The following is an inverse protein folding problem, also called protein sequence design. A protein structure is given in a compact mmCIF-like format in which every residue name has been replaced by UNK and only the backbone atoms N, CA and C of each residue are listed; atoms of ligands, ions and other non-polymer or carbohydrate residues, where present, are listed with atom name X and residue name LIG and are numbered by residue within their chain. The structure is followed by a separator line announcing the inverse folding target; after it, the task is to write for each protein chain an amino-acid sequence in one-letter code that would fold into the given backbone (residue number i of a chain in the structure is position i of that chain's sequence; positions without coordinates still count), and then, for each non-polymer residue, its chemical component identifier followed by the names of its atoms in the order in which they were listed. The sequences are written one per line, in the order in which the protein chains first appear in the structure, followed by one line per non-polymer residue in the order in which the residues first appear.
data_IF_097483952410
#
_entry.id   IF_097483952410
#
_cell.length_a   1.000
_cell.length_b   1.000
_cell.length_c   1.000
_cell.angle_alpha   90.00
_cell.angle_beta   90.00
_cell.angle_gamma   90.00
#
_symmetry.space_group_name_H-M   'P 1'
#
loop_
_entity.id
_entity.type
_entity.pdbx_description
1 polymer ?
#
# COMPACT_ATOMS: atom_id res chain seq x y z
N UNK A 1 -19.54 5.38 27.00
CA UNK A 1 -19.18 5.38 25.75
C UNK A 1 -17.33 5.76 25.81
N UNK A 2 -17.29 4.86 24.64
CA UNK A 2 -15.41 5.12 24.76
C UNK A 2 -15.14 6.07 23.99
N UNK A 3 -14.57 7.28 24.69
CA UNK A 3 -14.29 8.92 23.92
C UNK A 3 -13.36 8.29 22.67
N UNK A 4 -13.15 8.76 22.06
CA UNK A 4 -12.39 8.32 20.48
C UNK A 4 -11.27 9.66 20.56
N UNK A 5 -10.03 10.00 20.06
CA UNK A 5 -9.26 10.82 19.69
C UNK A 5 -9.75 11.35 18.54
N UNK A 6 -9.77 12.02 18.04
CA UNK A 6 -10.33 12.99 16.47
C UNK A 6 -8.62 13.54 15.69
N UNK A 7 -8.63 12.60 14.59
CA UNK A 7 -7.50 13.06 13.95
C UNK A 7 -7.67 13.44 12.37
N UNK A 8 -7.54 15.09 12.19
CA UNK A 8 -7.89 15.66 10.97
C UNK A 8 -6.85 15.27 9.84
N UNK A 9 -7.32 14.79 9.14
CA UNK A 9 -6.49 14.47 7.49
C UNK A 9 -6.06 15.86 7.37
N UNK A 10 -5.13 16.29 6.49
CA UNK A 10 -4.84 17.69 6.04
C UNK A 10 -5.77 17.56 4.78
N UNK A 11 -6.45 18.82 4.00
CA UNK A 11 -6.81 18.99 2.86
C UNK A 11 -6.20 18.80 1.83
N UNK A 12 -5.07 18.61 1.26
CA UNK A 12 -4.16 18.06 0.40
C UNK A 12 -3.18 16.78 1.09
N UNK A 13 -3.62 15.72 1.23
CA UNK A 13 -3.56 14.59 1.20
C UNK A 13 -2.49 13.94 0.23
N UNK A 14 -1.11 14.36 0.44
CA UNK A 14 -0.19 14.12 -0.73
C UNK A 14 1.03 13.76 -0.20
N UNK A 15 1.88 12.86 -0.68
CA UNK A 15 3.63 12.31 -0.25
C UNK A 15 4.11 12.78 -1.70
N UNK A 16 3.94 13.59 -2.36
CA UNK A 16 4.84 13.61 -3.54
C UNK A 16 4.96 15.19 -3.51
N UNK A 17 4.31 16.21 -3.78
CA UNK A 17 4.41 17.53 -3.18
C UNK A 17 5.58 17.89 -1.69
N UNK A 18 6.17 18.52 -1.99
CA UNK A 18 7.38 18.87 -0.36
C UNK A 18 6.76 19.55 -0.04
N UNK A 19 5.82 20.77 -0.13
CA UNK A 19 4.92 21.79 0.55
C UNK A 19 3.94 20.92 1.52
N UNK A 20 3.44 19.78 1.25
CA UNK A 20 2.50 19.14 1.42
C UNK A 20 2.69 17.65 2.30
N UNK A 21 3.82 17.34 2.13
CA UNK A 21 4.41 15.97 2.24
C UNK A 21 4.38 15.74 3.89
N UNK A 22 5.02 16.85 4.46
CA UNK A 22 5.10 16.69 6.03
C UNK A 22 3.85 16.82 6.65
N UNK A 23 3.43 17.69 6.04
CA UNK A 23 1.50 17.31 7.20
C UNK A 23 0.73 16.15 6.77
N UNK A 24 1.09 15.42 5.62
CA UNK A 24 0.59 13.89 5.15
C UNK A 24 1.28 13.31 6.13
N UNK A 25 2.70 13.02 6.26
CA UNK A 25 3.44 11.76 7.24
C UNK A 25 3.15 12.31 8.50
N UNK A 26 3.19 13.71 9.15
CA UNK A 26 2.95 13.78 10.42
C UNK A 26 1.32 13.10 10.73
N UNK A 27 0.30 13.37 9.76
CA UNK A 27 -0.79 12.77 9.89
C UNK A 27 -0.80 10.92 10.33
N UNK A 28 0.05 10.20 8.84
CA UNK A 28 0.32 9.28 8.75
C UNK A 28 1.09 8.42 10.42
N UNK A 29 1.99 9.19 10.71
CA UNK A 29 2.65 9.02 11.88
C UNK A 29 1.85 9.51 13.49
N UNK A 30 1.10 10.02 13.43
CA UNK A 30 0.05 10.22 14.65
C UNK A 30 -0.99 8.32 14.68
N UNK A 31 -1.86 8.52 13.09
CA UNK A 31 -2.55 7.51 13.05
C UNK A 31 -1.89 6.14 13.76
N UNK A 32 -0.65 5.96 13.29
CA UNK A 32 -0.16 4.68 13.68
C UNK A 32 0.77 4.77 14.74
N UNK A 33 1.26 5.91 15.85
CA UNK A 33 1.26 6.00 17.08
C UNK A 33 0.12 5.47 18.00
N UNK A 34 -1.11 6.07 17.55
CA UNK A 34 -2.10 6.21 18.46
C UNK A 34 -3.16 4.60 18.32
N UNK A 35 -3.04 4.16 16.97
CA UNK A 35 -3.46 2.64 16.63
C UNK A 35 -2.34 1.60 17.01
N UNK A 36 -1.27 1.23 17.17
CA UNK A 36 -0.10 0.54 17.24
C UNK A 36 0.57 0.62 18.43
N UNK A 37 0.71 2.02 18.85
CA UNK A 37 1.88 1.89 19.93
C UNK A 37 0.84 2.60 21.22
N UNK A 38 0.03 3.06 21.39
CA UNK A 38 -1.06 3.38 22.40
C UNK A 38 -1.88 2.68 21.99
N UNK A 39 -2.47 1.94 21.41
CA UNK A 39 -3.53 1.01 21.22
C UNK A 39 -4.74 1.70 21.92
N UNK A 40 -5.25 2.91 21.33
CA UNK A 40 -6.14 4.05 21.72
C UNK A 40 -6.98 3.68 20.01
N UNK A 41 -8.66 3.93 20.67
CA UNK A 41 -9.34 4.22 19.50
C UNK A 41 -9.41 5.73 18.85
N UNK A 42 -9.42 5.65 18.05
CA UNK A 42 -9.56 6.84 17.35
C UNK A 42 -11.06 7.01 16.11
N UNK A 43 -11.11 8.36 15.58
CA UNK A 43 -11.76 8.74 14.79
C UNK A 43 -11.00 9.77 13.49
N UNK A 44 -10.82 9.38 12.38
CA UNK A 44 -10.36 10.16 11.28
C UNK A 44 -10.96 10.75 10.34
N UNK A 45 -11.00 12.14 10.49
CA UNK A 45 -11.85 12.95 10.02
C UNK A 45 -11.03 13.19 8.42
N UNK A 46 -11.99 12.52 7.55
CA UNK A 46 -11.59 12.73 6.04
C UNK A 46 -12.40 14.30 5.28
N UNK A 47 -12.97 14.69 6.20
CA UNK A 47 -14.27 15.25 5.44
C UNK A 47 -13.97 16.57 4.85
N UNK A 48 -13.07 17.54 5.26
CA UNK A 48 -12.17 18.36 4.65
C UNK A 48 -11.31 18.05 3.51
N UNK A 49 -10.73 16.72 3.40
CA UNK A 49 -9.63 16.31 2.54
C UNK A 49 -10.65 17.36 0.74
N UNK A 50 -9.62 17.78 0.08
CA UNK A 50 -9.87 18.27 -0.95
C UNK A 50 -9.02 17.38 -2.26
N UNK A 51 -8.18 16.67 -1.87
CA UNK A 51 -7.19 15.94 -3.10
C UNK A 51 -6.76 15.05 -2.05
N UNK A 52 -6.77 13.90 -2.78
CA UNK A 52 -6.16 12.34 -2.24
C UNK A 52 -4.87 12.08 -3.03
N UNK A 53 -3.76 12.09 -3.18
CA UNK A 53 -3.08 11.04 -4.00
C UNK A 53 -3.32 9.09 -3.68
N UNK A 54 -3.07 8.83 -4.59
CA UNK A 54 -3.81 7.16 -4.47
C UNK A 54 -2.36 6.60 -3.47
N UNK A 55 -0.97 7.22 -3.52
CA UNK A 55 0.02 6.55 -2.63
C UNK A 55 -0.51 6.86 -1.30
N UNK A 56 -0.84 8.44 -0.52
CA UNK A 56 -1.17 8.65 0.36
C UNK A 56 -2.23 7.94 0.80
N UNK A 57 -3.47 7.61 -0.02
CA UNK A 57 -4.14 6.87 0.10
C UNK A 57 -4.36 5.36 0.64
N UNK A 58 -3.07 4.94 -0.10
CA UNK A 58 -2.63 3.27 -0.15
C UNK A 58 -1.62 3.69 1.78
N UNK A 59 -1.29 4.40 1.81
CA UNK A 59 -0.40 4.13 3.18
C UNK A 59 -1.71 4.25 4.28
N UNK A 60 -2.25 5.38 4.12
CA UNK A 60 -3.56 5.20 5.31
C UNK A 60 -4.66 3.82 5.13
N UNK A 61 -4.73 3.46 4.16
CA UNK A 61 -5.50 2.19 4.11
C UNK A 61 -4.28 1.10 5.19
N UNK A 62 -3.14 0.48 4.41
CA UNK A 62 -2.65 -0.54 4.79
C UNK A 62 -2.30 0.16 6.67
N UNK A 63 -2.05 1.40 6.82
CA UNK A 63 -1.79 1.45 8.43
C UNK A 63 -3.17 1.02 9.28
N UNK A 64 -4.25 1.68 8.91
CA UNK A 64 -5.54 1.41 9.03
C UNK A 64 -5.67 -0.12 9.53
N UNK A 65 -5.73 -0.65 8.24
CA UNK A 65 -6.26 -2.09 7.97
C UNK A 65 -5.04 -2.92 8.54
N UNK A 66 -3.74 -2.44 8.55
CA UNK A 66 -2.84 -3.73 9.95
C UNK A 66 -3.20 -3.47 10.90
N UNK A 67 -3.59 -2.30 11.93
CA UNK A 67 -4.12 -2.22 12.82
C UNK A 67 -5.80 -2.66 13.08
N UNK A 68 -6.49 -2.83 12.32
CA UNK A 68 -8.00 -3.70 12.88
C UNK A 68 -7.90 -4.96 12.47
N UNK A 69 -6.54 -5.69 11.65
CA UNK A 69 -6.48 -7.34 11.72
C UNK A 69 -5.36 -7.38 12.84
N UNK A 70 -4.29 -6.89 13.54
CA UNK A 70 -3.71 -7.22 14.07
C UNK A 70 -4.34 -7.13 16.01
N UNK A 71 -4.76 -6.24 15.84
CA UNK A 71 -5.49 -6.08 16.79
C UNK A 71 -7.08 -6.90 17.16
N UNK A 72 -7.21 -7.55 16.11
CA UNK A 72 -8.83 -8.34 16.11
C UNK A 72 -9.94 -7.05 16.00
N UNK A 73 -9.51 -5.78 15.75
CA UNK A 73 -10.60 -5.08 16.15
C UNK A 73 -11.09 -4.00 15.04
N UNK A 74 -12.06 -4.52 14.24
CA UNK A 74 -12.49 -3.79 13.28
C UNK A 74 -13.20 -2.22 13.29
N UNK A 75 -13.19 -1.72 14.51
CA UNK A 75 -14.25 -0.48 15.24
C UNK A 75 -13.14 0.06 15.62
N UNK A 76 -11.76 -0.22 15.93
CA UNK A 76 -10.16 0.55 16.20
C UNK A 76 -10.76 2.18 15.77
N UNK A 77 -10.90 1.98 14.78
CA UNK A 77 -11.35 3.52 14.21
C UNK A 77 -12.36 3.61 13.53
N UNK A 78 -13.10 4.97 13.35
CA UNK A 78 -14.15 5.30 12.61
C UNK A 78 -13.82 6.38 12.09
N UNK A 79 -14.67 6.82 10.75
CA UNK A 79 -14.10 7.75 9.68
C UNK A 79 -15.17 8.69 9.56
N UNK A 80 -14.97 10.04 9.49
CA UNK A 80 -16.11 11.16 8.68
C UNK A 80 -15.25 11.27 7.51
N UNK A 81 -16.42 10.52 6.63
CA UNK A 81 -15.97 11.05 5.00
C UNK A 81 -16.18 12.38 4.33
N UNK A 82 -15.35 12.99 3.17
CA UNK A 82 -16.49 13.93 2.49
C UNK A 82 -17.62 13.43 2.21
N UNK A 83 -18.74 14.64 2.73
CA UNK A 83 -20.09 14.48 1.46
C UNK A 83 -20.12 15.09 0.62
N UNK A 84 -20.75 14.38 -0.26
CA UNK A 84 -20.74 15.08 -2.02
C UNK A 84 -20.88 16.81 -1.64
N UNK A 85 -22.41 17.20 -1.64
CA UNK A 85 -22.78 17.99 -1.25
C UNK A 85 -21.99 18.91 -0.82
N UNK A 86 -21.13 19.09 -0.01
CA UNK A 86 -20.16 20.18 0.74
C UNK A 86 -19.09 20.01 0.27
N UNK A 87 -18.00 18.80 -0.03
CA UNK A 87 -17.23 18.67 -0.58
C UNK A 87 -17.26 17.49 -1.58
N UNK A 88 -17.55 18.17 -2.67
CA UNK A 88 -17.49 16.89 -3.91
C UNK A 88 -16.43 16.49 -4.29
N UNK A 89 -15.03 17.57 -4.72
CA UNK A 89 -14.05 17.03 -4.78
C UNK A 89 -13.39 15.97 -3.85
N UNK A 90 -13.58 15.73 -2.39
CA UNK A 90 -13.07 15.21 -1.96
C UNK A 90 -13.28 13.76 -1.95
N UNK A 91 -14.89 13.79 -1.75
CA UNK A 91 -15.68 12.88 -1.86
C UNK A 91 -15.00 11.94 -3.62
N UNK A 92 -15.12 12.28 -4.61
CA UNK A 92 -14.06 11.96 -5.53
C UNK A 92 -13.09 11.29 -5.42
N UNK A 93 -12.25 11.98 -4.21
CA UNK A 93 -11.24 11.02 -4.06
C UNK A 93 -10.96 10.16 -2.73
N UNK A 94 -12.49 10.18 -2.10
CA UNK A 94 -11.62 9.02 -1.35
C UNK A 94 -13.16 8.64 -0.88
N UNK A 95 -14.28 8.49 -1.43
CA UNK A 95 -15.60 7.98 -1.84
C UNK A 95 -15.50 6.66 -3.08
N UNK A 96 -15.55 7.77 -3.87
CA UNK A 96 -15.94 7.40 -5.59
C UNK A 96 -14.59 6.59 -5.83
N UNK A 97 -13.29 6.56 -5.57
CA UNK A 97 -11.97 5.49 -5.83
C UNK A 97 -11.97 4.70 -5.13
N UNK A 98 -13.34 4.23 -3.86
CA UNK A 98 -13.40 3.00 -3.11
C UNK A 98 -12.52 3.26 -1.66
N UNK A 99 -11.70 4.12 -1.16
CA UNK A 99 -11.04 4.11 -0.83
C UNK A 99 -11.94 4.05 0.76
N UNK A 100 -12.98 4.58 1.01
CA UNK A 100 -13.53 4.49 2.14
C UNK A 100 -14.13 3.24 2.28
N UNK A 101 -14.66 2.12 1.49
CA UNK A 101 -14.77 1.10 1.44
C UNK A 101 -13.53 0.25 2.13
N UNK A 102 -12.00 0.33 1.28
CA UNK A 102 -11.19 -0.22 2.07
C UNK A 102 -10.74 0.20 3.38
N UNK A 103 -10.99 1.50 3.56
CA UNK A 103 -11.16 1.64 5.19
C UNK A 103 -11.94 0.75 6.49
N UNK A 104 -13.05 0.81 5.61
CA UNK A 104 -14.21 0.02 6.58
C UNK A 104 -13.78 -1.64 6.56
N UNK A 105 -12.79 -2.08 5.48
CA UNK A 105 -12.63 -3.70 5.80
C UNK A 105 -11.80 -4.01 6.55
N UNK A 106 -11.98 -4.54 7.73
CA UNK A 106 -11.10 -4.27 8.62
C UNK A 106 -10.87 -5.38 9.40
N UNK A 107 -11.75 -6.95 8.29
CA UNK A 107 -11.34 -8.13 8.89
C UNK A 107 -10.64 -8.71 7.68
N UNK A 108 -10.41 -10.50 7.41
CA UNK A 108 -9.68 -10.51 6.03
C UNK A 108 -10.94 -11.19 5.48
N UNK A 109 -12.27 -11.86 6.00
CA UNK A 109 -13.32 -12.00 4.77
C UNK A 109 -13.95 -10.38 3.95
N UNK A 110 -13.88 -9.23 4.99
CA UNK A 110 -13.80 -8.15 3.98
C UNK A 110 -12.98 -8.01 3.21
N UNK A 111 -11.79 -7.75 3.13
CA UNK A 111 -10.74 -7.75 1.97
C UNK A 111 -10.47 -8.86 1.17
N UNK A 112 -11.08 -10.01 1.29
CA UNK A 112 -11.42 -10.93 0.28
C UNK A 112 -12.97 -10.31 -0.82
N UNK A 113 -13.93 -9.44 -0.33
CA UNK A 113 -14.55 -8.49 -0.80
C UNK A 113 -14.52 -7.84 -1.41
N UNK A 114 -12.98 -6.71 -1.55
CA UNK A 114 -12.63 -6.17 -2.10
C UNK A 114 -12.30 -6.53 -2.95
N UNK A 115 -11.45 -7.84 -3.56
CA UNK A 115 -10.76 -8.06 -4.77
C UNK A 115 -12.24 -9.01 -5.52
N UNK A 116 -13.13 -9.84 -4.78
CA UNK A 116 -14.01 -9.85 -5.94
C UNK A 116 -15.27 -8.88 -6.07
N UNK A 117 -14.92 -7.76 -5.73
CA UNK A 117 -16.14 -6.41 -6.31
C UNK A 117 -14.75 -5.75 -7.21
N UNK A 118 -13.75 -6.35 -7.43
CA UNK A 118 -12.43 -5.71 -8.05
C UNK A 118 -12.31 -3.92 -7.85
N UNK A 119 -12.61 -3.79 -6.61
CA UNK A 119 -12.10 -2.65 -6.16
C UNK A 119 -10.76 -2.11 -6.58
N UNK A 120 -10.72 -1.01 -6.58
CA UNK A 120 -8.99 -0.73 -6.28
C UNK A 120 -7.96 -0.34 -5.78
N UNK A 121 -8.58 -0.40 -4.41
CA UNK A 121 -7.93 -1.31 -3.04
C UNK A 121 -7.99 -2.12 -2.71
N UNK A 122 -7.04 -2.96 -2.62
CA UNK A 122 -7.28 -4.22 -2.57
C UNK A 122 -5.60 -4.68 -1.60
N UNK A 123 -5.73 -5.83 -0.68
CA UNK A 123 -4.59 -6.52 0.19
C UNK A 123 -4.75 -7.84 -0.07
N UNK A 124 -3.78 -8.69 -0.11
CA UNK A 124 -3.58 -9.59 0.09
C UNK A 124 -2.09 -9.98 0.61
N UNK A 125 -2.08 -11.47 0.86
CA UNK A 125 -0.80 -12.29 1.01
C UNK A 125 -0.48 -13.66 -0.02
N UNK A 126 -1.45 -14.02 -1.09
CA UNK A 126 -1.25 -14.65 -1.69
C UNK A 126 -0.94 -14.16 -3.08
N UNK A 127 0.20 -14.69 -3.59
CA UNK A 127 0.86 -13.65 -4.94
C UNK A 127 -0.16 -14.37 -6.06
N UNK A 128 -0.03 -15.68 -6.50
CA UNK A 128 -0.31 -16.50 -7.33
C UNK A 128 -1.94 -16.07 -7.74
N UNK A 129 -2.77 -16.39 -6.58
CA UNK A 129 -4.58 -16.23 -7.20
C UNK A 129 -4.47 -14.76 -7.39
N UNK A 130 -3.64 -13.78 -6.12
CA UNK A 130 -4.09 -12.31 -6.65
C UNK A 130 -3.44 -11.64 -7.40
N UNK A 131 -2.27 -12.13 -8.15
CA UNK A 131 -1.95 -11.42 -9.60
C UNK A 131 -3.48 -11.56 -10.48
N UNK A 132 -3.89 -13.14 -10.82
CA UNK A 132 -4.82 -13.44 -12.06
C UNK A 132 -6.21 -12.24 -11.98
N UNK A 133 -6.45 -11.84 -10.20
CA UNK A 133 -7.49 -10.67 -10.20
C UNK A 133 -7.34 -9.58 -10.55
N UNK A 134 -5.80 -9.44 -10.31
CA UNK A 134 -5.52 -7.91 -10.86
C UNK A 134 -5.46 -7.84 -11.97
N UNK A 135 -4.38 -8.57 -12.87
CA UNK A 135 -4.72 -8.42 -14.64
C UNK A 135 -5.61 -8.69 -14.86
N UNK A 136 -6.94 -9.62 -14.51
CA UNK A 136 -8.56 -9.55 -15.22
C UNK A 136 -9.03 -7.90 -14.87
N UNK A 137 -8.82 -7.13 -13.88
CA UNK A 137 -9.44 -6.10 -13.38
C UNK A 137 -9.08 -5.27 -14.65
N UNK A 138 -7.72 -5.14 -14.53
CA UNK A 138 -6.87 -4.23 -15.23
C UNK A 138 -7.06 -4.36 -17.09
N UNK A 139 -7.27 -5.78 -17.35
CA UNK A 139 -7.81 -6.05 -18.42
C UNK A 139 -8.63 -5.66 -19.04
N UNK A 140 -9.69 -5.85 -18.53
CA UNK A 140 -10.88 -5.29 -18.24
C UNK A 140 -11.50 -4.04 -18.77
N UNK A 141 -10.94 -2.62 -18.06
CA UNK A 141 -10.75 -1.74 -18.82
C UNK A 141 -10.04 -1.32 -19.56
N UNK A 142 -8.87 -1.56 -19.72
CA UNK A 142 -7.26 -1.21 -20.21
C UNK A 142 -7.04 -1.39 -21.70
N UNK A 143 -7.74 -3.11 -22.37
CA UNK A 143 -7.63 -3.20 -23.57
C UNK A 143 -6.14 -3.30 -23.91
N UNK A 144 -5.12 -4.24 -22.94
CA UNK A 144 -3.58 -3.78 -22.99
C UNK A 144 -3.39 -5.28 -24.19
N UNK A 145 -2.94 -5.01 -24.89
CA UNK A 145 -2.00 -6.11 -26.40
C UNK A 145 -1.56 -6.96 -25.33
N UNK A 146 -0.95 -8.13 -26.15
CA UNK A 146 -0.39 -9.01 -25.63
C UNK A 146 1.34 -9.05 -24.71
N UNK A 147 1.75 -8.23 -25.48
CA UNK A 147 2.98 -7.51 -25.28
C UNK A 147 2.81 -6.76 -23.95
N UNK A 148 1.79 -5.73 -24.08
CA UNK A 148 1.78 -4.88 -22.77
C UNK A 148 1.55 -5.82 -21.50
N UNK A 149 0.83 -6.56 -21.96
CA UNK A 149 0.10 -7.55 -20.61
C UNK A 149 1.30 -8.58 -19.71
N UNK A 150 1.92 -9.19 -21.13
CA UNK A 150 3.02 -10.03 -20.30
C UNK A 150 3.95 -8.79 -20.02
N UNK A 151 4.55 -7.83 -20.00
CA UNK A 151 5.32 -6.53 -19.43
C UNK A 151 4.37 -6.30 -17.63
N UNK A 152 3.29 -6.05 -18.03
CA UNK A 152 2.78 -5.70 -16.58
C UNK A 152 2.34 -6.49 -16.14
N UNK A 153 2.22 -7.67 -16.18
CA UNK A 153 2.35 -9.01 -15.56
C UNK A 153 3.45 -9.49 -14.96
N UNK A 154 4.83 -9.71 -15.92
CA UNK A 154 5.65 -9.70 -15.34
C UNK A 154 6.11 -8.82 -13.95
N UNK A 155 5.78 -7.41 -13.70
CA UNK A 155 6.64 -6.20 -13.39
C UNK A 155 5.70 -6.40 -11.90
N UNK A 156 4.05 -6.78 -11.79
CA UNK A 156 3.43 -6.56 -10.89
C UNK A 156 3.49 -8.20 -10.16
N UNK A 157 3.75 -9.19 -10.79
CA UNK A 157 3.85 -10.58 -10.02
C UNK A 157 5.58 -10.01 -9.40
N UNK A 158 6.68 -10.01 -10.20
CA UNK A 158 7.87 -9.56 -9.11
C UNK A 158 7.71 -8.89 -8.00
N UNK A 159 6.91 -7.86 -8.12
CA UNK A 159 7.01 -6.60 -7.17
C UNK A 159 5.78 -7.80 -6.13
N UNK A 160 4.92 -8.28 -6.03
CA UNK A 160 4.01 -9.25 -5.23
C UNK A 160 5.19 -10.59 -4.91
N UNK A 161 5.75 -11.50 -5.16
CA UNK A 161 6.79 -11.66 -5.02
C UNK A 161 8.14 -11.48 -3.69
N UNK A 162 8.56 -9.66 -4.18
CA UNK A 162 9.48 -9.49 -3.75
C UNK A 162 8.85 -9.35 -1.98
N UNK A 163 7.68 -9.20 -1.80
CA UNK A 163 7.26 -8.79 -0.33
C UNK A 163 6.85 -10.52 0.33
N UNK A 164 6.30 -11.05 -0.45
CA UNK A 164 6.49 -12.77 -0.40
C UNK A 164 7.41 -13.24 0.61
N UNK A 165 8.62 -13.21 -0.43
CA UNK A 165 9.94 -13.94 -0.11
C UNK A 165 11.15 -12.70 0.54
N UNK A 166 10.74 -11.14 1.03
CA UNK A 166 11.66 -10.77 1.46
C UNK A 166 11.31 -9.83 2.23
N UNK A 167 10.07 -9.07 2.45
CA UNK A 167 9.50 -7.86 3.41
C UNK A 167 9.79 -8.40 4.41
N UNK A 168 9.22 -9.51 5.03
CA UNK A 168 8.53 -10.04 5.98
C UNK A 168 9.94 -11.62 7.00
N UNK A 169 10.92 -11.34 6.29
CA UNK A 169 11.33 -12.52 6.59
C UNK A 169 12.45 -12.44 7.94
N UNK A 170 12.36 -11.06 8.55
CA UNK A 170 13.07 -11.16 10.01
C UNK A 170 12.40 -11.62 11.27
N UNK A 171 12.79 -12.26 11.80
CA UNK A 171 12.57 -13.02 13.08
C UNK A 171 11.18 -11.54 13.82
N UNK A 172 11.65 -10.53 13.23
CA UNK A 172 10.21 -9.42 14.47
C UNK A 172 9.32 -9.59 13.60
N UNK A 173 8.88 -10.49 12.55
CA UNK A 173 7.67 -10.52 11.76
C UNK A 173 6.87 -11.85 12.01
N UNK A 174 7.68 -12.95 13.10
CA UNK A 174 6.74 -13.64 12.69
C UNK A 174 5.59 -13.63 13.72
N UNK A 175 5.72 -13.21 14.40
CA UNK A 175 3.98 -12.82 15.09
C UNK A 175 3.24 -12.20 14.39
N UNK A 176 3.67 -11.12 13.72
CA UNK A 176 2.87 -10.50 12.22
C UNK A 176 2.56 -11.34 10.95
N UNK A 177 3.47 -12.31 11.28
CA UNK A 177 3.00 -13.40 9.75
C UNK A 177 1.91 -14.40 9.92
N UNK A 178 1.70 -15.36 11.47
CA UNK A 178 1.16 -15.84 11.72
C UNK A 178 -0.39 -15.38 11.97
N UNK A 179 -0.05 -13.84 12.32
CA UNK A 179 -1.55 -13.14 12.29
C UNK A 179 -2.58 -13.06 11.13
N UNK A 180 -1.44 -11.70 10.33
CA UNK A 180 -2.24 -11.44 8.87
C UNK A 180 -1.35 -11.73 7.71
N UNK A 181 -0.30 -13.15 7.65
CA UNK A 181 0.76 -13.49 6.49
C UNK A 181 1.43 -12.25 6.35
N UNK A 182 2.34 -12.77 4.86
CA UNK A 182 3.21 -11.61 4.33
C UNK A 182 2.22 -10.64 3.61
N UNK A 183 1.54 -10.12 3.98
CA UNK A 183 0.82 -9.32 3.38
C UNK A 183 1.24 -7.55 3.10
N UNK A 184 0.19 -7.31 1.64
CA UNK A 184 1.04 -6.49 1.26
C UNK A 184 -0.83 -5.39 0.86
N UNK A 185 -0.91 -4.04 0.55
CA UNK A 185 -1.70 -3.42 -0.01
C UNK A 185 -1.38 -3.04 -1.34
N UNK A 186 -2.06 -2.69 -1.96
CA UNK A 186 -2.25 -2.53 -3.31
C UNK A 186 -3.42 -1.52 -3.96
N UNK A 187 -3.26 -0.23 -4.69
CA UNK A 187 -4.04 0.00 -5.78
C UNK A 187 -3.91 -0.03 -7.09
N UNK A 188 -4.56 -0.68 -7.71
CA UNK A 188 -4.78 -0.31 -9.48
C UNK A 188 -6.11 -0.07 -9.99
N UNK A 189 -5.56 0.94 -11.32
CA UNK A 189 -7.12 0.94 -12.32
C UNK A 189 -6.21 1.65 -13.17
N UNK A 190 -7.34 1.81 -14.48
CA UNK A 190 -6.53 2.74 -15.72
C UNK A 190 -7.36 3.68 -15.77
N UNK A 191 -6.46 4.50 -16.08
CA UNK A 191 -7.13 6.05 -16.41
C UNK A 191 -7.43 5.93 -17.92
N UNK A 192 -8.69 6.38 -18.31
CA UNK A 192 -8.96 6.87 -19.83
C UNK A 192 -8.26 7.83 -20.00
N UNK A 193 -8.25 8.68 -19.27
CA UNK A 193 -7.77 10.12 -20.12
C UNK A 193 -6.39 10.14 -20.32
N UNK A 194 -5.59 9.30 -19.60
CA UNK A 194 -3.85 9.29 -19.83
C UNK A 194 -3.77 8.02 -20.61
N UNK A 195 -4.64 7.31 -21.19
CA UNK A 195 -4.28 6.01 -21.55
C UNK A 195 -3.14 4.83 -20.73
N UNK A 196 -3.36 5.28 -19.45
CA UNK A 196 -2.25 4.85 -18.62
C UNK A 196 -2.91 3.86 -17.56
N UNK A 197 -1.98 2.57 -17.36
CA UNK A 197 -2.46 1.88 -16.28
C UNK A 197 -1.85 1.71 -15.03
N UNK A 198 -1.88 2.34 -13.82
CA UNK A 198 -1.31 2.74 -12.40
C UNK A 198 -1.44 1.42 -11.63
N UNK A 199 -0.38 0.93 -10.86
CA UNK A 199 -0.28 -0.43 -9.90
C UNK A 199 0.55 0.76 -8.91
N UNK A 200 0.35 0.19 -7.92
CA UNK A 200 0.62 0.27 -6.63
C UNK A 200 0.82 -0.22 -5.52
N UNK A 201 2.22 -0.83 -5.02
CA UNK A 201 1.87 -1.85 -3.86
C UNK A 201 2.65 -1.10 -3.13
N UNK A 202 2.55 -1.35 -1.63
CA UNK A 202 3.31 -1.27 -0.41
C UNK A 202 3.39 -2.36 0.61
N UNK A 203 4.34 -2.64 1.41
CA UNK A 203 4.45 -3.41 2.35
C UNK A 203 4.59 -2.62 3.52
N UNK A 204 4.22 -3.28 4.66
CA UNK A 204 4.90 -2.92 6.22
C UNK A 204 6.05 -3.54 7.01
N UNK A 205 6.82 -4.26 5.82
CA UNK A 205 7.94 -5.32 6.54
C UNK A 205 8.93 -3.87 6.65
N UNK A 206 10.39 -4.99 6.69
CA UNK A 206 11.53 -4.27 7.11
C UNK A 206 12.19 -3.53 5.97
N UNK A 207 12.04 -3.44 4.69
CA UNK A 207 12.02 -2.19 3.41
C UNK A 207 13.16 -2.35 2.65
N UNK A 208 13.42 -2.49 1.98
CA UNK A 208 14.56 -2.71 0.73
C UNK A 208 16.10 -2.15 1.78
N UNK A 209 16.31 -1.52 1.67
CA UNK A 209 17.49 -1.36 2.58
C UNK A 209 18.02 -2.72 3.69
N UNK A 210 16.87 -2.76 4.48
CA UNK A 210 17.40 -3.86 5.51
C UNK A 210 17.37 -5.14 4.75
N UNK A 211 16.19 -5.02 4.10
CA UNK A 211 16.15 -6.70 3.46
C UNK A 211 17.72 -6.97 2.79
N UNK A 212 17.80 -6.26 1.60
CA UNK A 212 19.18 -6.62 0.57
C UNK A 212 20.47 -6.82 1.62
N UNK A 213 20.64 -5.66 2.77
CA UNK A 213 22.11 -5.03 3.00
C UNK A 213 21.97 -6.07 4.28
N UNK A 214 21.03 -6.84 4.57
CA UNK A 214 20.93 -8.31 5.87
C UNK A 214 21.36 -7.03 6.88
N UNK A 215 20.95 -6.06 6.93
CA UNK A 215 21.90 -4.78 7.94
C UNK A 215 21.16 -4.62 9.34
N UNK A 216 22.14 -5.16 10.04
CA UNK A 216 21.51 -4.77 12.00
C UNK A 216 22.00 -3.88 12.72
N UNK A 217 22.45 -2.83 12.02
CA UNK A 217 22.70 -1.52 12.88
C UNK A 217 22.53 -0.02 12.58
N UNK A 218 23.31 0.80 13.29
CA UNK A 218 22.35 2.12 12.62
C UNK A 218 23.06 2.59 11.15
N UNK A 219 22.36 3.03 10.08
CA UNK A 219 22.46 3.64 9.33
C UNK A 219 22.29 4.89 8.95
N UNK A 220 23.24 5.78 8.08
CA UNK A 220 22.88 6.83 7.87
C UNK A 220 22.77 7.17 6.79
N UNK A 221 21.77 8.14 6.41
CA UNK A 221 20.95 7.95 4.90
C UNK A 221 21.43 8.17 3.57
N UNK A 222 22.73 8.72 2.98
CA UNK A 222 23.37 8.27 2.31
C UNK A 222 23.65 6.99 2.04
N UNK A 223 24.65 6.03 2.82
CA UNK A 223 24.53 4.28 3.02
C UNK A 223 23.44 3.75 2.36
N UNK A 224 21.69 3.96 3.10
CA UNK A 224 20.82 3.91 3.19
C UNK A 224 20.55 3.87 1.48
N UNK A 225 20.50 5.09 1.09
CA UNK A 225 20.44 5.63 -0.75
C UNK A 225 21.39 4.47 -1.19
N UNK A 226 22.60 4.48 -0.94
CA UNK A 226 23.59 3.86 -1.82
C UNK A 226 23.29 2.22 -2.00
N UNK A 227 22.73 1.49 -0.65
CA UNK A 227 22.38 0.19 -1.05
C UNK A 227 20.61 -0.03 -1.31
N UNK A 228 20.04 0.94 -1.52
CA UNK A 228 19.06 0.91 -2.26
C UNK A 228 18.97 1.08 -3.86
N UNK A 229 20.43 1.82 -4.09
CA UNK A 229 20.47 2.06 -5.46
C UNK A 229 21.15 0.69 -6.32
N UNK A 230 21.80 -0.05 -5.40
CA UNK A 230 22.99 -1.00 -5.72
C UNK A 230 21.40 -2.46 -6.07
N UNK A 231 20.66 -1.65 -5.17
CA UNK A 231 19.54 -3.22 -5.09
C UNK A 231 18.69 -2.93 -6.55
N UNK A 232 18.62 -2.11 -6.83
CA UNK A 232 17.72 -2.01 -8.27
C UNK A 232 18.86 -1.59 -9.51
N UNK A 233 20.20 -2.39 -9.15
CA UNK A 233 20.81 -2.62 -10.36
C UNK A 233 21.49 -4.22 -10.58
N UNK A 234 20.69 -4.03 -12.11
CA UNK A 234 20.23 -5.35 -12.71
C UNK A 234 21.64 -6.14 -12.53
N UNK A 235 21.40 -7.70 -12.24
CA UNK A 235 21.91 -8.69 -11.67
C UNK A 235 22.42 -8.90 -10.41
N UNK A 236 22.29 -7.71 -9.53
CA UNK A 236 22.72 -7.63 -8.20
C UNK A 236 21.75 -8.57 -7.46
N UNK A 237 21.66 -9.36 -6.56
CA UNK A 237 21.15 -10.20 -5.74
C UNK A 237 21.71 -10.58 -4.31
N UNK A 238 20.92 -10.62 -3.49
CA UNK A 238 21.51 -10.89 -2.15
C UNK A 238 21.69 -12.01 -1.96
N UNK A 239 21.41 -13.08 -3.13
CA UNK A 239 21.40 -14.87 -2.83
C UNK A 239 22.95 -15.53 -3.60
N UNK A 240 23.34 -14.14 -4.21
CA UNK A 240 24.60 -14.89 -5.17
C UNK A 240 24.02 -15.64 -6.34
N UNK A 241 23.00 -15.89 -6.65
CA UNK A 241 22.37 -17.20 -7.64
C UNK A 241 22.23 -16.23 -8.96
N UNK A 242 23.07 -16.34 -10.48
CA UNK A 242 22.87 -16.01 -11.74
C UNK A 242 21.20 -15.80 -11.85
N UNK A 243 20.73 -16.76 -11.43
CA UNK A 243 19.54 -16.64 -12.07
C UNK A 243 18.11 -15.58 -11.45
N UNK A 244 18.65 -15.20 -10.55
CA UNK A 244 17.81 -14.03 -9.55
C UNK A 244 18.60 -12.42 -10.12
N UNK A 245 17.88 -11.62 -9.45
CA UNK A 245 18.24 -10.21 -9.67
C UNK A 245 18.00 -9.46 -11.11
N UNK A 246 17.02 -10.19 -11.53
CA UNK A 246 16.06 -9.44 -12.53
C UNK A 246 14.89 -8.94 -12.53
N UNK A 247 14.30 -8.91 -11.57
CA UNK A 247 13.13 -8.41 -11.17
C UNK A 247 13.00 -6.71 -11.26
N UNK A 248 13.96 -6.07 -10.40
CA UNK A 248 14.06 -4.54 -10.68
C UNK A 248 13.69 -4.10 -12.37
N UNK A 249 14.26 -5.06 -13.32
CA UNK A 249 13.90 -4.78 -14.77
C UNK A 249 12.66 -5.48 -14.66
N UNK A 250 12.04 -6.47 -14.33
CA UNK A 250 11.14 -6.95 -14.92
C UNK A 250 10.05 -5.51 -14.33
N UNK A 251 10.10 -5.08 -13.17
CA UNK A 251 9.29 -3.81 -12.45
C UNK A 251 9.13 -2.35 -13.13
N UNK A 252 10.47 -2.20 -14.09
CA UNK A 252 10.41 -0.92 -14.86
C UNK A 252 9.95 -1.01 -16.26
N UNK A 253 10.24 -2.28 -16.35
CA UNK A 253 9.81 -2.22 -18.30
C UNK A 253 8.55 -2.18 -18.51
N UNK A 254 7.49 -2.07 -17.93
CA UNK A 254 6.23 -1.38 -18.52
C UNK A 254 6.45 -0.15 -18.29
N UNK A 255 7.28 1.19 -17.70
CA UNK A 255 7.20 2.21 -17.49
C UNK A 255 7.75 3.07 -18.61
#
# INVERSE_FOLDING_TARGET
MVTRTVLKAPALFCIYSSLNRGDTLQFLNKVDSYLLIRNEPITIDLSEVKVATAAASLLLFSMVNRAQLLLNEPNIVRFHFPNKDKNNEGHRYIVKTGLSRALNSGSLPKLDELVLDEQYFQSSSEPSTHLFSTIEMIQAKAKLNDEQLLLLSSGISEAMLNVSHHAYEHSDFASVNKSIGKRWWQCAWFDPNLDSTVFIIYDLGMGIFKSYAQYQGPSNFMQELQIIKEAFTLGNTRFGTPERGKGSEDIKAPI
#
